data_IF_721656205977
#
_entry.id   IF_721656205977
#
_cell.length_a   1.000
_cell.length_b   1.000
_cell.length_c   1.000
_cell.angle_alpha   90.00
_cell.angle_beta   90.00
_cell.angle_gamma   90.00
#
_symmetry.space_group_name_H-M   'P 1'
#
loop_
_entity.id
_entity.type
_entity.pdbx_description
1 polymer ?
#
# COMPACT_ATOMS: atom_id res chain seq x y z
N UNK A 1 -13.95 -16.52 1.54
CA UNK A 1 -14.44 -15.20 1.12
C UNK A 1 -14.22 -14.10 1.28
N UNK A 2 -13.64 -13.09 1.12
CA UNK A 2 -13.02 -11.82 1.54
C UNK A 2 -14.10 -10.57 1.34
N UNK A 3 -13.87 -9.24 1.93
CA UNK A 3 -14.72 -8.64 1.51
C UNK A 3 -14.99 -7.96 0.42
N UNK A 4 -15.63 -7.14 -0.42
CA UNK A 4 -15.22 -6.32 -1.41
C UNK A 4 -15.98 -4.89 -1.45
N UNK A 5 -14.83 -4.38 -2.17
CA UNK A 5 -15.42 -2.45 -1.82
C UNK A 5 -15.34 -2.26 -3.95
N UNK A 6 -16.65 -1.64 -4.29
CA UNK A 6 -17.07 -1.44 -5.25
C UNK A 6 -16.55 0.31 -5.19
N UNK A 7 -15.46 -0.11 -6.31
CA UNK A 7 -15.31 1.67 -6.87
C UNK A 7 -16.34 2.72 -7.48
N UNK A 8 -16.55 3.80 -6.88
CA UNK A 8 -17.34 4.39 -7.96
C UNK A 8 -16.69 5.32 -8.82
N UNK A 9 -16.73 5.25 -9.78
CA UNK A 9 -16.13 6.57 -10.58
C UNK A 9 -16.82 8.28 -10.59
N UNK A 10 -18.10 7.84 -10.60
CA UNK A 10 -18.72 9.41 -10.27
C UNK A 10 -18.00 10.12 -8.46
N UNK A 11 -17.63 9.13 -7.53
CA UNK A 11 -17.29 9.84 -6.42
C UNK A 11 -16.04 10.62 -6.42
N UNK A 12 -14.90 10.06 -7.36
CA UNK A 12 -14.05 10.92 -7.50
C UNK A 12 -14.44 12.42 -7.20
N UNK A 13 -13.45 12.91 -6.20
CA UNK A 13 -13.51 14.56 -6.26
C UNK A 13 -12.64 14.77 -6.21
N UNK A 14 -12.10 15.98 -7.61
CA UNK A 14 -10.92 16.59 -7.29
C UNK A 14 -10.22 17.78 -6.72
N UNK A 15 -11.01 18.40 -5.68
CA UNK A 15 -10.94 19.33 -4.68
C UNK A 15 -9.74 18.36 -3.45
N UNK A 16 -8.75 19.57 -3.29
CA UNK A 16 -8.29 19.01 -2.04
C UNK A 16 -9.19 19.30 -0.65
N UNK A 17 -9.60 17.83 -0.14
CA UNK A 17 -10.07 17.85 1.11
C UNK A 17 -9.42 18.59 1.84
N UNK A 18 -9.62 19.23 2.80
CA UNK A 18 -9.00 20.48 3.61
C UNK A 18 -9.07 19.74 5.14
N UNK A 19 -10.04 18.49 5.22
CA UNK A 19 -11.09 18.51 6.48
C UNK A 19 -10.69 16.94 6.70
N UNK A 20 -9.76 16.75 7.26
CA UNK A 20 -9.97 15.13 8.19
C UNK A 20 -10.83 14.15 8.46
N UNK A 21 -11.66 13.92 7.37
CA UNK A 21 -13.01 12.44 6.76
C UNK A 21 -12.77 11.23 6.64
N UNK A 22 -13.45 10.58 7.28
CA UNK A 22 -12.99 9.37 7.08
C UNK A 22 -14.64 9.10 6.17
N UNK A 23 -14.57 8.12 4.94
CA UNK A 23 -15.90 7.52 5.10
C UNK A 23 -16.07 5.97 4.64
N UNK A 24 -17.07 5.50 4.33
CA UNK A 24 -17.20 4.22 3.93
C UNK A 24 -15.89 3.25 3.21
N UNK A 25 -15.00 3.88 2.37
CA UNK A 25 -13.93 2.99 2.12
C UNK A 25 -12.75 3.03 3.46
N UNK A 26 -12.61 3.95 3.70
CA UNK A 26 -11.65 4.25 4.92
C UNK A 26 -12.03 3.58 5.77
N UNK A 27 -12.94 3.90 6.42
CA UNK A 27 -13.60 2.44 7.69
C UNK A 27 -13.14 1.19 7.33
N UNK A 28 -13.52 0.98 6.60
CA UNK A 28 -13.26 -0.61 5.80
C UNK A 28 -12.14 -0.98 5.88
N UNK A 29 -11.10 0.05 5.30
CA UNK A 29 -9.85 -0.31 4.97
C UNK A 29 -9.00 -0.06 6.14
N UNK A 30 -9.66 0.38 7.57
CA UNK A 30 -8.67 0.90 8.90
C UNK A 30 -9.07 -0.11 9.73
N UNK A 31 -10.82 -0.94 9.60
CA UNK A 31 -11.43 -1.92 10.49
C UNK A 31 -10.64 -3.24 9.67
N UNK A 32 -10.48 -3.47 8.76
CA UNK A 32 -10.07 -4.84 8.28
C UNK A 32 -8.57 -4.87 8.52
N UNK A 33 -7.77 -4.04 8.27
CA UNK A 33 -6.78 -2.93 8.94
C UNK A 33 -5.74 -4.05 10.33
N UNK A 34 -6.86 -3.28 11.19
CA UNK A 34 -7.32 -3.66 13.07
C UNK A 34 -7.74 -4.68 13.06
N UNK A 35 -8.10 -6.11 12.29
CA UNK A 35 -8.96 -6.94 12.53
C UNK A 35 -7.42 -7.91 12.22
N UNK A 36 -6.65 -7.78 11.40
CA UNK A 36 -5.05 -8.25 10.96
C UNK A 36 -4.67 -7.94 11.92
N UNK A 37 -4.24 -6.49 12.91
CA UNK A 37 -3.79 -6.74 13.96
C UNK A 37 -4.18 -7.45 14.85
N UNK A 38 -5.24 -7.51 14.80
CA UNK A 38 -5.81 -8.76 16.38
C UNK A 38 -5.43 -9.91 16.02
N UNK A 39 -5.54 -10.52 14.72
CA UNK A 39 -5.50 -12.02 14.65
C UNK A 39 -3.94 -12.18 14.57
N UNK A 40 -2.88 -11.44 14.81
CA UNK A 40 -1.27 -11.59 14.80
C UNK A 40 -0.97 -11.90 13.04
N UNK A 41 -1.61 -11.34 12.07
CA UNK A 41 -1.03 -11.78 11.09
C UNK A 41 0.12 -11.29 10.43
N UNK A 42 0.63 -10.23 11.31
CA UNK A 42 2.19 -9.67 11.23
C UNK A 42 2.96 -9.52 11.31
N UNK A 43 4.47 -9.53 10.62
CA UNK A 43 5.62 -10.41 11.11
C UNK A 43 6.37 -10.24 12.27
N UNK A 44 5.58 -9.17 13.25
CA UNK A 44 6.00 -8.39 14.56
C UNK A 44 4.85 -7.71 14.64
N UNK A 45 4.83 -7.59 16.11
CA UNK A 45 3.66 -6.86 16.68
C UNK A 45 3.73 -5.22 16.47
N UNK A 46 2.53 -5.07 15.95
CA UNK A 46 2.32 -3.37 16.12
C UNK A 46 2.73 -2.67 17.28
N UNK A 47 3.57 -1.28 16.46
CA UNK A 47 3.86 -0.15 17.55
C UNK A 47 3.64 1.00 16.31
N UNK A 48 2.27 1.20 17.51
CA UNK A 48 1.41 2.75 16.85
C UNK A 48 2.54 3.96 17.45
N UNK A 49 3.63 3.52 18.27
CA UNK A 49 4.28 4.74 18.74
C UNK A 49 5.71 4.65 18.07
N UNK A 50 5.71 4.81 17.20
CA UNK A 50 6.68 4.82 16.16
C UNK A 50 7.67 6.36 16.69
N UNK A 51 8.66 6.56 17.23
CA UNK A 51 9.44 7.50 16.77
C UNK A 51 9.80 8.46 16.07
N UNK A 52 8.73 9.08 15.43
CA UNK A 52 9.53 10.58 14.54
C UNK A 52 10.35 11.99 14.77
N UNK A 53 11.20 12.40 13.95
CA UNK A 53 12.07 13.15 14.20
C UNK A 53 11.67 14.05 12.83
N UNK A 54 11.17 15.41 12.67
CA UNK A 54 11.38 16.45 11.43
C UNK A 54 12.54 16.96 11.49
N UNK A 55 13.02 16.77 10.17
CA UNK A 55 14.76 17.81 10.00
C UNK A 55 14.41 18.81 8.74
N UNK A 56 14.51 19.75 9.05
CA UNK A 56 14.60 20.95 7.76
C UNK A 56 15.77 21.13 7.43
N UNK A 57 16.00 20.86 5.81
CA UNK A 57 16.88 21.51 5.58
C UNK A 57 16.87 22.55 4.11
N UNK A 58 16.89 23.62 4.35
CA UNK A 58 15.90 24.87 3.24
C UNK A 58 14.69 24.75 3.20
N UNK A 59 14.53 24.36 2.02
CA UNK A 59 13.00 24.57 1.78
C UNK A 59 12.91 22.61 1.61
N UNK A 60 13.59 21.61 2.29
CA UNK A 60 13.25 20.57 2.13
C UNK A 60 12.86 20.06 3.44
N UNK A 61 12.09 19.47 3.73
CA UNK A 61 11.09 18.59 4.98
C UNK A 61 11.16 17.23 5.13
N UNK A 62 12.19 16.51 5.94
CA UNK A 62 12.39 15.06 6.17
C UNK A 62 11.68 14.81 7.38
N UNK A 63 10.91 13.88 7.05
CA UNK A 63 10.15 12.89 7.81
C UNK A 63 11.05 11.66 8.45
N UNK A 64 11.80 11.86 9.47
CA UNK A 64 12.66 10.38 10.02
C UNK A 64 12.12 9.49 10.62
N UNK A 65 11.52 8.03 10.68
CA UNK A 65 10.63 7.50 11.46
C UNK A 65 11.69 6.21 12.14
N UNK A 66 11.82 5.94 13.30
CA UNK A 66 12.33 5.00 13.78
C UNK A 66 11.55 3.50 14.06
N UNK A 67 11.85 2.51 13.52
CA UNK A 67 10.83 1.40 13.34
C UNK A 67 11.62 -0.01 13.98
N UNK A 68 12.33 0.39 14.57
CA UNK A 68 13.48 -0.71 15.09
C UNK A 68 12.56 -2.24 15.16
N UNK A 69 11.34 -3.14 15.38
CA UNK A 69 11.04 -4.26 14.84
C UNK A 69 11.44 -4.35 13.46
N UNK A 70 10.82 -3.33 12.24
CA UNK A 70 11.11 -3.47 11.54
C UNK A 70 12.35 -3.30 10.65
N UNK A 71 13.39 -2.47 11.51
CA UNK A 71 15.35 -2.75 10.95
C UNK A 71 15.60 -4.13 11.25
N UNK A 72 15.44 -4.72 12.39
CA UNK A 72 16.05 -5.67 13.25
C UNK A 72 15.55 -7.05 12.34
N UNK A 73 13.91 -7.29 11.46
CA UNK A 73 13.00 -8.40 11.07
C UNK A 73 12.65 -8.38 9.65
N UNK A 74 13.28 -7.39 9.02
CA UNK A 74 12.69 -6.98 7.66
C UNK A 74 13.80 -7.85 6.83
N UNK A 75 13.31 -8.81 5.99
CA UNK A 75 13.80 -9.82 5.11
C UNK A 75 15.09 -8.72 4.39
N UNK A 76 16.26 -8.98 3.70
CA UNK A 76 16.70 -8.44 3.12
C UNK A 76 16.25 -8.65 1.50
N UNK A 77 16.43 -6.98 0.79
CA UNK A 77 15.72 -7.08 -0.33
C UNK A 77 16.83 -8.05 -1.42
N UNK A 78 15.89 -8.47 -2.36
CA UNK A 78 16.63 -9.35 -3.31
C UNK A 78 17.41 -8.26 -4.20
N UNK A 79 18.60 -9.01 -4.57
CA UNK A 79 19.35 -8.01 -5.79
C UNK A 79 18.77 -8.52 -6.74
N UNK A 80 18.11 -7.25 -7.64
CA UNK A 80 17.46 -6.83 -8.72
C UNK A 80 18.83 -6.11 -9.22
N UNK A 81 18.91 -6.85 -10.68
CA UNK A 81 19.99 -6.13 -11.67
C UNK A 81 19.43 -5.40 -12.61
N UNK A 82 18.08 -5.81 -12.95
CA UNK A 82 17.63 -4.96 -13.81
C UNK A 82 15.69 -4.23 -13.60
N UNK A 83 15.69 -3.19 -14.12
CA UNK A 83 13.89 -2.94 -13.50
C UNK A 83 13.10 -3.93 -14.30
N UNK A 84 13.25 -4.12 -15.15
CA UNK A 84 12.48 -4.99 -16.21
C UNK A 84 12.57 -6.65 -15.87
N UNK A 85 13.28 -7.01 -14.83
CA UNK A 85 13.45 -8.57 -14.41
C UNK A 85 12.25 -9.28 -14.63
N UNK A 86 11.98 -10.50 -15.47
CA UNK A 86 10.77 -10.90 -15.90
C UNK A 86 10.11 -11.53 -14.13
N UNK A 87 8.87 -11.70 -14.10
CA UNK A 87 8.29 -12.84 -12.96
C UNK A 87 8.83 -13.95 -13.32
N UNK A 88 8.83 -14.68 -11.54
CA UNK A 88 9.31 -15.94 -11.36
C UNK A 88 8.79 -16.43 -10.56
N UNK A 89 7.43 -17.48 -10.57
CA UNK A 89 6.62 -18.06 -9.94
C UNK A 89 7.65 -18.68 -8.83
N UNK A 90 8.76 -19.36 -8.86
CA UNK A 90 9.63 -20.12 -8.07
C UNK A 90 10.07 -19.03 -6.57
N UNK A 91 10.53 -17.47 -7.20
CA UNK A 91 10.01 -16.69 -5.74
C UNK A 91 9.39 -16.47 -4.67
N UNK A 92 8.60 -15.78 -3.73
CA UNK A 92 8.06 -15.30 -3.13
C UNK A 92 7.48 -14.19 -4.39
N UNK A 93 6.04 -14.36 -4.20
CA UNK A 93 4.63 -13.50 -5.18
C UNK A 93 3.71 -14.00 -4.27
N UNK A 94 2.08 -12.78 -4.48
CA UNK A 94 1.37 -12.54 -3.96
C UNK A 94 0.22 -13.64 -4.42
N UNK A 95 0.81 -14.61 -5.17
CA UNK A 95 -0.26 -15.80 -5.15
C UNK A 95 0.18 -17.11 -4.22
N UNK A 96 0.81 -16.96 -3.08
CA UNK A 96 1.72 -17.36 -2.07
C UNK A 96 1.07 -16.96 -0.58
N UNK A 97 0.60 -15.50 -0.93
CA UNK A 97 -0.16 -15.05 0.32
C UNK A 97 -0.75 -16.22 1.29
N UNK A 98 -1.72 -16.23 2.59
CA UNK A 98 -2.70 -16.82 3.10
C UNK A 98 -4.21 -15.99 2.82
N UNK A 99 -4.91 -16.31 2.91
CA UNK A 99 -6.15 -15.49 2.09
C UNK A 99 -6.82 -14.65 3.85
N UNK A 100 -6.09 -14.65 4.67
CA UNK A 100 -6.14 -13.51 6.12
C UNK A 100 -5.73 -12.52 5.44
N UNK A 101 -4.54 -12.69 4.80
CA UNK A 101 -4.01 -11.22 4.77
C UNK A 101 -4.52 -10.43 3.76
N UNK A 102 -5.49 -10.89 3.14
CA UNK A 102 -6.36 -9.91 2.39
C UNK A 102 -7.54 -8.98 2.76
N UNK A 103 -7.41 -8.32 2.96
CA UNK A 103 -8.33 -7.10 3.41
C UNK A 103 -9.10 -7.51 2.76
N UNK A 104 -9.53 -6.51 1.49
CA UNK A 104 -10.71 -6.91 0.84
C UNK A 104 -10.02 -6.37 -0.79
N UNK A 105 -11.01 -6.62 -2.01
CA UNK A 105 -10.87 -5.86 -3.47
C UNK A 105 -11.72 -4.81 -3.24
N UNK A 106 -10.64 -4.30 -4.70
CA UNK A 106 -10.92 -3.20 -5.09
C UNK A 106 -11.54 -2.88 -6.32
N UNK A 107 -13.09 -3.50 -6.84
CA UNK A 107 -13.32 -3.43 -8.30
C UNK A 107 -14.13 -2.38 -8.45
N UNK A 108 -13.96 -2.25 -10.07
CA UNK A 108 -15.44 -1.20 -10.61
C UNK A 108 -16.58 -2.34 -10.63
N UNK A 109 -16.18 -3.17 -11.12
CA UNK A 109 -17.64 -4.40 -11.61
C UNK A 109 -17.49 -5.67 -10.55
N UNK A 110 -18.86 -5.56 -9.86
CA UNK A 110 -18.92 -6.29 -8.52
C UNK A 110 -18.09 -8.01 -8.99
N UNK A 111 -17.17 -8.32 -8.06
CA UNK A 111 -16.67 -9.51 -7.63
C UNK A 111 -15.92 -10.52 -8.87
N UNK A 112 -14.95 -9.11 -9.01
CA UNK A 112 -13.74 -9.83 -9.80
C UNK A 112 -12.38 -10.16 -9.21
N UNK A 113 -12.63 -10.30 -7.75
CA UNK A 113 -11.20 -10.42 -7.11
C UNK A 113 -10.11 -10.28 -8.14
N UNK A 114 -9.66 -9.91 -8.70
CA UNK A 114 -8.99 -9.55 -9.24
C UNK A 114 -7.89 -8.35 -8.54
N UNK A 115 -8.20 -7.29 -8.15
CA UNK A 115 -7.51 -5.84 -7.39
C UNK A 115 -7.61 -6.24 -6.20
N UNK A 116 -6.55 -6.50 -5.33
CA UNK A 116 -6.43 -6.80 -3.27
C UNK A 116 -6.11 -5.65 -3.25
N UNK A 117 -7.01 -5.47 -1.91
CA UNK A 117 -5.73 -4.99 -0.97
C UNK A 117 -5.55 -5.90 0.23
N UNK A 118 -4.14 -5.62 0.19
CA UNK A 118 -3.73 -6.82 1.62
C UNK A 118 -2.84 -6.14 2.39
N UNK A 119 -2.76 -6.66 3.09
CA UNK A 119 -1.44 -6.34 4.41
C UNK A 119 -0.28 -6.25 3.92
N UNK A 120 0.59 -4.95 4.12
CA UNK A 120 1.85 -5.39 3.87
C UNK A 120 2.07 -5.91 6.07
N UNK A 121 2.53 -7.22 5.55
CA UNK A 121 2.92 -7.94 7.01
C UNK A 121 4.49 -7.58 7.74
N UNK A 122 5.42 -6.38 6.99
CA UNK A 122 6.08 -5.75 7.43
C UNK A 122 5.61 -3.99 7.23
N UNK A 123 4.49 -3.74 7.81
CA UNK A 123 4.69 -2.33 7.62
C UNK A 123 5.27 -0.96 8.04
N UNK A 124 5.37 -0.24 7.11
CA UNK A 124 6.40 0.97 7.72
C UNK A 124 5.77 1.89 8.73
N UNK A 125 3.87 1.94 8.63
CA UNK A 125 3.28 2.78 9.83
C UNK A 125 1.53 1.88 9.58
N UNK A 126 1.28 2.14 10.74
CA UNK A 126 -0.18 2.12 10.90
C UNK A 126 -0.90 2.09 8.99
N UNK A 127 -1.73 1.49 8.97
CA UNK A 127 -2.68 1.06 7.95
C UNK A 127 -1.72 1.16 6.29
N UNK A 128 -0.49 0.39 6.75
CA UNK A 128 0.13 0.49 5.11
C UNK A 128 -0.28 -0.99 4.45
N UNK A 129 -0.83 -0.89 3.31
CA UNK A 129 -1.32 -2.15 2.55
C UNK A 129 -0.72 -1.80 1.34
N UNK A 130 -0.40 -3.03 1.09
CA UNK A 130 0.20 -3.49 -0.67
C UNK A 130 -0.94 -3.09 -1.38
N UNK A 131 -1.23 -2.75 -3.53
CA UNK A 131 -2.38 -2.80 -3.96
C UNK A 131 -1.65 -4.07 -5.10
N UNK A 132 -2.31 -4.99 -4.99
CA UNK A 132 -1.92 -6.08 -5.84
C UNK A 132 -2.69 -5.94 -7.27
N UNK A 133 -2.36 -5.50 -8.12
CA UNK A 133 -3.27 -5.54 -9.62
C UNK A 133 -2.89 -6.63 -10.16
N UNK A 134 -4.24 -7.32 -10.05
CA UNK A 134 -4.37 -8.70 -10.91
C UNK A 134 -3.68 -9.47 -10.66
N UNK A 135 -3.12 -10.73 -9.31
CA UNK A 135 -1.99 -11.25 -9.03
C UNK A 135 -2.33 -12.60 -9.73
N UNK A 136 -3.35 -12.94 -10.96
CA UNK A 136 -3.39 -13.78 -11.73
C UNK A 136 -2.56 -13.30 -13.16
N UNK A 137 -2.16 -12.05 -13.49
CA UNK A 137 -1.85 -11.72 -14.35
C UNK A 137 0.28 -12.19 -14.19
N UNK A 138 0.78 -12.12 -13.13
CA UNK A 138 1.54 -13.08 -12.75
C UNK A 138 2.92 -11.56 -13.52
N UNK A 139 2.48 -10.24 -13.43
CA UNK A 139 3.42 -9.55 -13.90
C UNK A 139 4.64 -8.94 -13.03
N UNK A 140 5.63 -9.02 -13.49
CA UNK A 140 7.05 -7.97 -13.26
C UNK A 140 6.16 -7.14 -12.30
N UNK A 141 6.95 -6.23 -11.74
CA UNK A 141 6.93 -4.97 -10.86
C UNK A 141 7.74 -3.99 -12.11
N UNK A 142 6.72 -3.71 -12.81
CA UNK A 142 6.65 -2.87 -13.70
C UNK A 142 5.81 -1.92 -14.03
N UNK A 143 5.80 -0.64 -14.04
CA UNK A 143 4.62 0.04 -13.74
C UNK A 143 3.60 0.13 -15.16
N UNK A 144 2.24 -0.19 -14.87
CA UNK A 144 1.10 -0.35 -16.62
C UNK A 144 0.46 0.58 -16.13
N UNK A 145 -0.27 1.19 -17.18
CA UNK A 145 -1.58 1.66 -17.36
C UNK A 145 -2.18 1.57 -16.32
N UNK A 146 -2.75 -0.03 -16.60
CA UNK A 146 -4.03 -0.32 -15.14
C UNK A 146 -3.19 -0.31 -14.09
N UNK A 147 -2.32 -0.31 -14.07
CA UNK A 147 -1.89 -0.56 -11.92
C UNK A 147 -1.77 1.23 -11.91
N UNK A 148 -1.45 2.07 -12.66
CA UNK A 148 -1.67 3.44 -12.51
C UNK A 148 -2.81 4.03 -12.35
N UNK A 149 -3.90 3.52 -13.39
CA UNK A 149 -5.05 3.68 -12.47
C UNK A 149 -5.78 2.88 -11.59
N UNK A 150 -5.59 1.99 -11.25
CA UNK A 150 -5.70 0.94 -10.20
C UNK A 150 -5.46 1.87 -8.64
N UNK A 151 -4.01 2.69 -8.79
CA UNK A 151 -3.47 3.42 -7.59
C UNK A 151 -4.22 4.53 -7.83
N UNK A 152 -4.64 5.21 -8.83
CA UNK A 152 -6.02 6.60 -8.76
C UNK A 152 -7.43 5.86 -8.42
N UNK A 153 -7.79 5.09 -8.04
CA UNK A 153 -9.08 4.21 -7.92
C UNK A 153 -9.06 4.31 -6.11
N UNK A 154 -7.50 3.47 -5.65
CA UNK A 154 -7.63 3.26 -4.59
C UNK A 154 -7.50 4.86 -3.86
N UNK A 155 -6.57 5.66 -4.49
CA UNK A 155 -6.71 7.29 -3.74
C UNK A 155 -7.90 7.84 -3.62
N UNK A 156 -8.70 7.52 -4.65
CA UNK A 156 -10.00 8.40 -4.75
C UNK A 156 -10.96 7.98 -4.19
N UNK A 157 -11.04 6.62 -3.68
CA UNK A 157 -12.05 6.50 -3.27
C UNK A 157 -11.86 6.42 -1.68
N UNK A 158 -10.99 7.08 -1.40
CA UNK A 158 -10.87 7.79 0.26
C UNK A 158 -11.31 9.38 0.05
N UNK A 159 -12.06 9.87 1.49
CA UNK A 159 -12.49 10.89 1.75
C UNK A 159 -11.28 11.40 2.56
N UNK A 160 -10.34 11.03 2.79
CA UNK A 160 -9.55 11.66 3.83
C UNK A 160 -7.91 12.15 3.01
N UNK A 161 -7.52 13.19 2.90
CA UNK A 161 -6.76 14.39 2.55
C UNK A 161 -4.82 13.60 2.12
N UNK A 162 -5.24 12.20 3.18
CA UNK A 162 -3.83 11.65 3.24
C UNK A 162 -3.15 10.43 2.95
N UNK A 163 -4.70 9.95 2.08
CA UNK A 163 -4.44 8.81 1.82
C UNK A 163 -3.52 8.74 0.35
N UNK A 164 -2.28 7.93 0.23
CA UNK A 164 -1.34 8.12 -0.76
C UNK A 164 -0.94 6.59 -1.42
N UNK A 165 -0.86 6.84 -2.33
CA UNK A 165 -0.07 5.82 -3.24
C UNK A 165 0.71 5.76 -3.47
N UNK A 166 1.88 4.86 -3.57
CA UNK A 166 3.26 4.62 -4.26
C UNK A 166 4.01 3.98 -5.09
N UNK A 167 5.02 3.66 -5.68
CA UNK A 167 5.50 2.86 -6.83
C UNK A 167 7.28 2.73 -5.92
N UNK A 168 7.08 1.23 -6.08
CA UNK A 168 9.01 1.31 -6.30
C UNK A 168 9.52 0.16 -7.37
N UNK A 169 10.40 0.22 -8.07
CA UNK A 169 10.57 -0.38 -8.98
C UNK A 169 11.92 -1.45 -8.37
N UNK A 170 12.07 -2.49 -9.09
CA UNK A 170 13.35 -3.36 -8.64
C UNK A 170 14.51 -2.86 -8.56
N UNK A 171 14.72 -2.02 -8.93
CA UNK A 171 16.18 -1.17 -8.51
C UNK A 171 16.06 0.29 -7.81
N UNK A 172 14.81 0.51 -7.64
CA UNK A 172 13.98 1.07 -6.75
C UNK A 172 13.66 1.07 -5.36
N UNK A 173 14.49 -0.52 -4.81
CA UNK A 173 14.36 -1.06 -3.43
C UNK A 173 12.96 -1.39 -3.23
N UNK A 174 12.16 -2.12 -4.61
CA UNK A 174 11.24 -2.91 -4.20
C UNK A 174 11.46 -4.49 -3.71
N UNK A 175 11.24 -5.23 -2.95
CA UNK A 175 11.66 -6.42 -1.98
C UNK A 175 10.88 -7.57 -3.01
N UNK A 176 9.49 -7.29 -3.64
CA UNK A 176 9.12 -8.57 -4.75
C UNK A 176 8.88 -8.16 -6.01
N UNK A 177 9.56 -9.34 -6.96
CA UNK A 177 8.57 -9.00 -7.70
C UNK A 177 7.81 -9.71 -8.63
N UNK A 178 6.38 -9.09 -8.40
CA UNK A 178 5.13 -8.97 -8.52
C UNK A 178 4.57 -7.82 -8.58
N UNK A 179 3.53 -7.02 -9.40
CA UNK A 179 3.58 -5.98 -9.86
C UNK A 179 2.36 -5.69 -8.55
N UNK A 180 2.81 -4.26 -7.64
CA UNK A 180 2.19 -4.04 -6.49
C UNK A 180 2.21 -2.48 -6.28
N UNK A 181 1.64 -1.82 -5.98
CA UNK A 181 2.21 -0.32 -5.11
C UNK A 181 1.68 -1.06 -3.74
N UNK A 182 2.48 0.46 -3.05
CA UNK A 182 2.14 0.55 -1.41
C UNK A 182 0.69 1.47 -1.34
N UNK A 183 -0.08 1.18 -0.53
CA UNK A 183 -0.78 2.43 -0.04
C UNK A 183 -0.60 2.48 1.23
N UNK A 184 -1.15 3.92 1.95
CA UNK A 184 -0.85 4.69 3.39
C UNK A 184 -1.59 5.58 3.41
N UNK A 185 -1.69 6.16 4.64
CA UNK A 185 -2.13 7.54 5.31
C UNK A 185 -0.74 8.24 5.63
N UNK A 186 -0.11 9.30 5.07
CA UNK A 186 0.98 10.14 5.36
C UNK A 186 0.11 11.74 5.74
N UNK A 187 -0.13 11.39 6.41
CA UNK A 187 0.06 12.85 7.13
C UNK A 187 0.89 14.26 6.98
N UNK A 188 2.06 13.81 7.25
CA UNK A 188 3.23 14.85 6.99
C UNK A 188 3.00 14.97 5.60
N UNK A 189 3.10 16.36 5.30
CA UNK A 189 3.07 16.78 3.96
C UNK A 189 5.07 16.55 3.90
N UNK A 190 5.52 15.71 2.90
CA UNK A 190 6.92 15.71 1.79
C UNK A 190 6.72 16.57 0.66
N UNK A 191 7.74 17.16 0.92
CA UNK A 191 8.21 18.32 -0.27
C UNK A 191 7.79 17.80 -1.67
N UNK A 192 7.57 16.33 -2.27
CA UNK A 192 7.02 16.40 -3.07
C UNK A 192 5.30 16.34 -3.75
N UNK A 193 4.63 17.27 -2.51
CA UNK A 193 3.30 17.45 -2.35
C UNK A 193 2.64 18.93 -2.51
N UNK A 194 4.20 19.62 -2.48
CA UNK A 194 3.85 21.19 -3.03
C UNK A 194 3.70 21.61 -3.98
N UNK A 195 2.72 21.31 -4.70
CA UNK A 195 2.62 21.82 -6.03
C UNK A 195 1.28 22.35 -6.18
#
# INVERSE_FOLDING_TARGET
>A
MWKHYKFDPNSVNFSCYTEEKFNEFDILLRSEWDRAVAEGLFMYPMDYHTKQRILDDGDLHYIIEFNRNREEKRRPPYPFEHVNTPFDNKKFNFNKIKDEEILFSLDKEQQTDKHLIIINNAPIRPYHVLLVHDRQLEQSQVLTIDCIVFGFEFVASSAHPYITAGFNSLCGYASVNHLHLHGMYLPDRIFLQTI
#
